data_IF_951833030264
#
_entry.id   IF_951833030264
#
_cell.length_a   1.000
_cell.length_b   1.000
_cell.length_c   1.000
_cell.angle_alpha   90.00
_cell.angle_beta   90.00
_cell.angle_gamma   90.00
#
_symmetry.space_group_name_H-M   'P 1'
#
loop_
_entity.id
_entity.type
_entity.pdbx_description
1 polymer ?
#
# COMPACT_ATOMS: atom_id res chain seq x y z
N UNK A 1 -15.86 -20.49 6.71
CA UNK A 1 -16.38 -19.74 5.10
C UNK A 1 -15.07 -19.80 4.02
N UNK A 2 -15.12 -20.04 3.16
CA UNK A 2 -14.25 -20.11 2.41
C UNK A 2 -14.30 -19.19 1.16
N UNK A 3 -12.77 -18.28 1.38
CA UNK A 3 -13.19 -17.09 0.45
C UNK A 3 -13.69 -15.36 0.90
N UNK A 4 -13.71 -15.35 2.48
CA UNK A 4 -13.80 -13.99 2.82
C UNK A 4 -12.56 -13.29 2.70
N UNK A 5 -13.11 -12.19 2.02
CA UNK A 5 -11.60 -11.26 1.71
C UNK A 5 -11.18 -10.31 2.46
N UNK A 6 -11.62 -10.79 3.75
CA UNK A 6 -10.75 -9.80 5.02
C UNK A 6 -9.25 -10.03 5.45
N UNK A 7 -8.42 -10.84 4.72
CA UNK A 7 -6.71 -10.60 4.92
C UNK A 7 -6.11 -9.31 4.50
N UNK A 8 -5.82 -9.15 4.98
CA UNK A 8 -4.70 -7.93 4.62
C UNK A 8 -3.03 -7.89 4.81
N UNK A 9 -2.30 -7.43 3.94
CA UNK A 9 -0.98 -7.19 4.24
C UNK A 9 -0.38 -5.54 4.58
N UNK A 10 0.33 -5.60 5.30
CA UNK A 10 1.41 -4.31 5.40
C UNK A 10 2.83 -4.77 5.48
N UNK A 11 3.48 -3.14 4.78
CA UNK A 11 4.92 -3.72 4.63
C UNK A 11 5.33 -2.16 5.05
N UNK A 12 6.32 -1.76 5.76
CA UNK A 12 6.78 -0.68 5.82
C UNK A 12 8.10 -0.76 4.97
N UNK A 13 8.88 0.20 4.57
CA UNK A 13 10.05 0.24 3.99
C UNK A 13 10.63 0.94 4.50
N UNK A 14 11.78 1.49 4.76
CA UNK A 14 12.62 2.96 4.98
C UNK A 14 13.72 2.52 4.13
N UNK A 15 14.63 4.13 4.60
CA UNK A 15 15.31 4.62 4.03
C UNK A 15 15.66 4.46 2.29
N UNK A 16 14.25 4.16 1.75
CA UNK A 16 14.55 4.75 0.06
C UNK A 16 14.69 5.94 -0.35
N UNK A 17 15.33 6.82 -1.36
CA UNK A 17 15.51 7.37 -2.23
C UNK A 17 13.98 7.65 -2.48
N UNK A 18 13.28 8.84 -3.30
CA UNK A 18 12.02 9.17 -4.01
C UNK A 18 11.65 8.26 -5.17
N UNK A 19 13.29 7.83 -6.09
CA UNK A 19 13.23 7.06 -7.39
C UNK A 19 12.89 5.17 -6.50
N UNK A 20 13.37 4.98 -5.60
CA UNK A 20 13.48 3.56 -5.13
C UNK A 20 11.62 3.42 -4.81
N UNK A 21 11.36 4.49 -3.79
CA UNK A 21 9.92 4.52 -3.20
C UNK A 21 8.83 4.62 -4.54
N UNK A 22 8.90 5.29 -5.40
CA UNK A 22 8.07 5.15 -6.88
C UNK A 22 8.12 3.74 -7.41
N UNK A 23 9.14 3.09 -7.68
CA UNK A 23 9.36 2.10 -8.34
C UNK A 23 8.47 0.70 -7.11
N UNK A 24 9.18 1.04 -6.02
CA UNK A 24 8.26 -0.13 -5.29
C UNK A 24 6.66 -0.23 -5.56
N UNK A 25 6.12 1.34 -5.18
CA UNK A 25 4.69 1.26 -5.49
C UNK A 25 3.99 1.07 -6.74
N UNK A 26 4.46 1.45 -7.15
CA UNK A 26 4.40 0.53 -8.76
C UNK A 26 4.27 -0.85 -9.02
N UNK A 27 5.65 -1.03 -8.57
CA UNK A 27 5.17 -2.66 -8.53
C UNK A 27 4.57 -3.76 -7.53
N UNK A 28 4.20 -3.02 -6.69
CA UNK A 28 3.30 -3.56 -5.45
C UNK A 28 1.82 -3.51 -6.19
N UNK A 29 1.16 -1.95 -6.82
CA UNK A 29 0.18 -1.72 -8.01
C UNK A 29 -0.12 -2.95 -8.65
N UNK A 30 1.40 -3.73 -9.23
CA UNK A 30 0.96 -4.27 -10.51
C UNK A 30 0.77 -5.67 -9.76
N UNK A 31 1.26 -5.93 -8.88
CA UNK A 31 1.31 -7.13 -8.05
C UNK A 31 -0.46 -7.12 -7.70
N UNK A 32 -0.85 -5.97 -6.83
CA UNK A 32 -2.12 -6.06 -6.45
C UNK A 32 -3.33 -6.23 -7.90
N UNK A 33 -2.88 -5.70 -8.98
CA UNK A 33 -3.87 -5.83 -10.33
C UNK A 33 -3.98 -7.11 -10.29
N UNK A 34 -2.85 -8.00 -10.23
CA UNK A 34 -2.64 -9.57 -11.02
C UNK A 34 -3.28 -10.41 -9.95
N UNK A 35 -2.88 -9.89 -8.54
CA UNK A 35 -3.64 -11.41 -7.87
C UNK A 35 -5.14 -11.02 -6.68
N UNK A 36 -5.22 -9.63 -6.65
CA UNK A 36 -6.55 -9.01 -6.06
C UNK A 36 -6.98 -7.43 -6.99
N UNK A 37 -7.36 -7.34 -7.86
CA UNK A 37 -8.07 -6.71 -9.24
C UNK A 37 -9.00 -6.20 -8.20
N UNK A 38 -9.96 -6.17 -7.58
CA UNK A 38 -10.83 -6.16 -6.79
C UNK A 38 -10.61 -5.72 -5.96
N UNK A 39 -9.40 -5.96 -5.32
CA UNK A 39 -9.26 -5.91 -3.71
C UNK A 39 -9.01 -4.01 -3.65
N UNK A 40 -9.19 -3.40 -2.45
CA UNK A 40 -9.52 -2.25 -1.52
C UNK A 40 -7.50 -2.50 -1.32
N UNK A 41 -6.84 -1.17 -2.07
CA UNK A 41 -5.23 -1.12 -1.39
C UNK A 41 -4.86 0.43 -1.14
N UNK A 42 -4.38 0.59 -0.43
CA UNK A 42 -3.72 1.74 0.11
C UNK A 42 -2.23 1.79 -0.04
N UNK A 43 -1.53 2.50 -1.02
CA UNK A 43 -0.57 2.73 -0.90
C UNK A 43 0.33 4.26 -0.59
N UNK A 44 1.10 4.34 0.40
CA UNK A 44 1.53 5.89 1.22
C UNK A 44 2.86 6.35 0.88
N UNK A 45 3.86 6.66 -0.01
CA UNK A 45 4.99 7.14 0.19
C UNK A 45 5.15 8.44 0.69
N UNK A 46 6.05 9.02 2.09
CA UNK A 46 6.72 9.85 2.50
C UNK A 46 7.98 9.65 3.73
N UNK A 47 8.22 10.50 4.09
CA UNK A 47 9.24 10.32 5.39
C UNK A 47 9.05 9.72 6.26
N UNK A 48 9.88 8.72 6.49
CA UNK A 48 9.65 7.88 7.39
C UNK A 48 9.08 7.70 9.16
N UNK A 49 9.77 9.26 9.78
CA UNK A 49 9.27 9.82 10.58
C UNK A 49 7.46 10.34 10.46
N UNK A 50 6.77 9.85 9.27
CA UNK A 50 5.34 10.31 9.29
C UNK A 50 4.81 8.64 8.80
N UNK A 51 5.21 7.81 8.06
CA UNK A 51 4.65 6.90 7.32
C UNK A 51 3.98 6.13 8.36
N UNK A 52 4.25 5.88 9.57
CA UNK A 52 3.55 4.96 10.42
C UNK A 52 2.27 5.53 10.74
N UNK A 53 2.21 6.99 11.22
CA UNK A 53 1.08 8.23 11.64
C UNK A 53 0.55 8.39 10.10
N UNK A 54 0.48 8.58 9.21
CA UNK A 54 -0.31 7.81 7.69
C UNK A 54 -1.22 6.52 7.46
N UNK A 55 -0.26 5.20 8.12
CA UNK A 55 -1.18 4.24 8.13
C UNK A 55 -2.25 4.05 9.21
N UNK A 56 -1.95 4.52 10.12
CA UNK A 56 -2.85 5.36 11.33
C UNK A 56 -4.13 5.97 11.18
N UNK A 57 -3.69 6.92 10.87
CA UNK A 57 -4.70 8.06 10.47
C UNK A 57 -5.45 8.11 9.26
N UNK A 58 -5.57 6.94 8.29
CA UNK A 58 -6.57 6.90 7.10
C UNK A 58 -6.86 8.14 6.20
N UNK A 59 -5.64 8.34 5.53
CA UNK A 59 -5.61 9.19 4.37
C UNK A 59 -5.61 8.69 2.80
N UNK A 60 -6.04 8.05 1.91
CA UNK A 60 -6.76 8.69 0.83
C UNK A 60 -7.10 7.77 0.00
N UNK A 61 -8.75 7.20 0.05
CA UNK A 61 -9.30 6.34 -0.76
C UNK A 61 -9.29 6.32 -2.10
N UNK A 62 -8.58 5.23 -2.92
CA UNK A 62 -8.20 5.22 -3.75
C UNK A 62 -9.67 3.93 -4.63
N UNK A 63 -10.47 4.41 -4.65
CA UNK A 63 -11.66 4.22 -5.72
C UNK A 63 -13.12 4.41 -5.00
N UNK A 64 -13.78 4.67 -6.02
CA UNK A 64 -15.04 4.25 -4.89
C UNK A 64 -15.65 3.45 -6.57
#
# INVERSE_FOLDING_TARGET
MAGKKDKSVVAVISGLTDSQAARISADIMKSKQRNAPSGRGTITSGFTSSVGSLLQKGTKRIGG
#
